data_IF_789410335839
#
_entry.id   IF_789410335839
#
_cell.length_a   1.000
_cell.length_b   1.000
_cell.length_c   1.000
_cell.angle_alpha   90.00
_cell.angle_beta   90.00
_cell.angle_gamma   90.00
#
_symmetry.space_group_name_H-M   'P 1'
#
loop_
_entity.id
_entity.type
_entity.pdbx_description
1 polymer ?
#
# COMPACT_ATOMS: atom_id res chain seq x y z
N UNK A 1 -39.03 -47.19 8.50
CA UNK A 1 -38.67 -46.48 9.91
C UNK A 1 -37.05 -46.47 10.36
N UNK A 2 -37.16 -47.81 10.94
CA UNK A 2 -35.84 -47.93 11.80
C UNK A 2 -34.50 -47.91 10.75
N UNK A 3 -34.57 -48.58 9.24
CA UNK A 3 -33.84 -49.00 9.05
C UNK A 3 -33.08 -47.14 8.08
N UNK A 4 -33.97 -46.21 8.07
CA UNK A 4 -33.26 -45.00 7.75
C UNK A 4 -32.97 -44.36 8.83
N UNK A 5 -32.89 -44.59 9.89
CA UNK A 5 -32.37 -43.52 10.75
C UNK A 5 -30.89 -44.57 11.37
N UNK A 6 -30.58 -45.69 11.12
CA UNK A 6 -29.80 -46.31 11.21
C UNK A 6 -28.36 -46.01 9.54
N UNK A 7 -28.92 -45.53 9.02
CA UNK A 7 -28.20 -45.16 7.55
C UNK A 7 -27.87 -43.94 7.66
N UNK A 8 -28.46 -42.78 8.60
CA UNK A 8 -28.18 -41.21 8.49
C UNK A 8 -27.16 -41.15 9.64
N UNK A 9 -26.91 -42.20 10.74
CA UNK A 9 -26.36 -41.92 11.63
C UNK A 9 -24.68 -42.38 10.96
N UNK A 10 -24.78 -43.60 10.27
CA UNK A 10 -23.34 -44.03 9.73
C UNK A 10 -23.42 -42.70 8.81
N UNK A 11 -23.99 -42.19 7.95
CA UNK A 11 -23.25 -40.91 7.42
C UNK A 11 -22.94 -39.81 7.99
N UNK A 12 -23.57 -39.65 9.16
CA UNK A 12 -22.87 -38.68 9.81
C UNK A 12 -21.80 -38.85 11.04
N UNK A 13 -21.24 -40.16 10.78
CA UNK A 13 -20.34 -40.53 11.43
C UNK A 13 -19.46 -40.80 10.50
N UNK A 14 -19.52 -40.90 8.99
CA UNK A 14 -18.32 -40.93 8.63
C UNK A 14 -18.25 -39.62 7.91
N UNK A 15 -19.10 -38.62 7.64
CA UNK A 15 -18.54 -37.04 7.98
C UNK A 15 -17.68 -36.82 8.78
N UNK A 16 -18.09 -36.80 10.06
CA UNK A 16 -17.53 -36.41 10.89
C UNK A 16 -15.74 -37.26 11.03
N UNK A 17 -15.90 -38.58 10.78
CA UNK A 17 -14.44 -39.25 10.39
C UNK A 17 -14.04 -38.25 9.55
N UNK A 18 -14.62 -37.81 7.77
CA UNK A 18 -13.86 -37.46 6.89
C UNK A 18 -13.46 -35.89 7.74
N UNK A 19 -13.98 -34.58 7.91
CA UNK A 19 -13.74 -33.87 8.66
C UNK A 19 -12.46 -33.49 9.66
N UNK A 20 -12.16 -34.85 10.27
CA UNK A 20 -11.11 -35.11 11.74
C UNK A 20 -10.29 -35.91 11.33
N UNK A 21 -10.20 -36.56 10.20
CA UNK A 21 -8.76 -37.37 9.66
C UNK A 21 -8.34 -36.60 8.44
N UNK A 22 -8.90 -36.08 8.01
CA UNK A 22 -8.33 -35.00 6.37
C UNK A 22 -8.12 -33.46 6.57
N UNK A 23 -6.89 -32.98 7.41
CA UNK A 23 -6.51 -32.32 7.39
C UNK A 23 -7.10 -30.97 6.31
N UNK A 24 -7.58 -29.99 6.57
CA UNK A 24 -8.16 -28.84 6.05
C UNK A 24 -6.67 -28.40 5.49
N UNK A 25 -6.70 -28.00 3.95
CA UNK A 25 -5.71 -27.39 3.22
C UNK A 25 -5.25 -25.83 4.21
N UNK A 26 -4.43 -26.35 4.82
CA UNK A 26 -3.93 -24.85 5.30
C UNK A 26 -3.90 -23.97 4.11
N UNK A 27 -4.67 -22.75 4.16
CA UNK A 27 -3.98 -21.84 3.28
C UNK A 27 -2.29 -21.09 3.60
N UNK A 28 -1.70 -21.98 3.06
CA UNK A 28 -0.76 -21.33 2.72
C UNK A 28 -0.50 -20.86 1.53
N UNK A 29 -1.21 -19.45 1.09
CA UNK A 29 -0.96 -18.81 0.80
C UNK A 29 0.81 -17.88 0.60
N UNK A 30 1.67 -18.79 0.41
CA UNK A 30 2.84 -18.64 -0.08
C UNK A 30 2.89 -18.27 -1.59
N UNK A 31 2.19 -16.64 -1.05
CA UNK A 31 2.71 -15.53 -2.59
C UNK A 31 3.89 -15.35 -2.30
N UNK A 32 4.86 -16.03 -2.92
CA UNK A 32 6.22 -15.09 -2.69
C UNK A 32 6.11 -13.62 -3.43
N UNK A 33 5.75 -12.81 -2.64
CA UNK A 33 6.03 -11.44 -2.92
C UNK A 33 7.30 -10.98 -3.02
N UNK A 34 7.87 -11.46 -3.87
CA UNK A 34 9.61 -10.87 -4.19
C UNK A 34 9.41 -9.27 -5.13
N UNK A 35 9.53 -8.84 -4.24
CA UNK A 35 9.91 -7.27 -4.58
C UNK A 35 11.20 -7.38 -4.92
N UNK A 36 11.47 -7.62 -5.75
CA UNK A 36 12.62 -7.68 -7.18
C UNK A 36 12.86 -6.46 -7.31
N UNK A 37 12.05 -5.49 -7.48
CA UNK A 37 12.31 -4.24 -8.03
C UNK A 37 13.35 -3.29 -6.64
N UNK A 38 12.72 -3.66 -5.70
CA UNK A 38 13.65 -2.91 -4.39
C UNK A 38 15.23 -3.32 -4.84
N UNK A 39 15.86 -4.88 -5.80
CA UNK A 39 16.98 -4.80 -5.88
C UNK A 39 17.79 -3.73 -6.64
N UNK A 40 19.10 -3.21 -5.62
CA UNK A 40 19.92 -2.36 -5.79
C UNK A 40 20.74 -3.17 -7.71
N UNK A 41 20.45 -3.21 -8.17
CA UNK A 41 20.62 -3.38 -9.57
C UNK A 41 21.62 -1.81 -9.52
N UNK A 42 23.18 -2.01 -9.78
CA UNK A 42 23.83 -0.81 -10.02
C UNK A 42 23.73 -0.90 -11.36
N UNK A 43 22.92 -0.47 -12.26
CA UNK A 43 22.29 -0.24 -13.48
C UNK A 43 23.16 1.42 -13.89
N UNK A 44 23.71 1.33 -15.00
CA UNK A 44 24.63 2.24 -15.83
C UNK A 44 23.23 3.85 -15.69
N UNK A 45 21.91 3.64 -15.36
CA UNK A 45 21.12 4.33 -15.04
C UNK A 45 20.89 4.92 -13.61
N UNK A 46 21.84 5.08 -12.73
CA UNK A 46 21.85 5.49 -11.48
C UNK A 46 22.61 6.99 -11.84
N UNK A 47 23.27 7.02 -12.38
CA UNK A 47 23.81 8.64 -12.60
C UNK A 47 23.09 9.54 -13.11
N UNK A 48 22.82 10.17 -12.64
CA UNK A 48 22.04 11.79 -13.06
C UNK A 48 20.84 11.58 -11.33
N UNK A 49 20.32 10.52 -10.97
CA UNK A 49 19.35 10.54 -9.73
C UNK A 49 20.19 11.42 -8.36
N UNK A 50 19.25 11.82 -7.64
CA UNK A 50 19.77 12.47 -6.46
C UNK A 50 19.84 11.54 -5.63
N UNK A 51 21.26 11.36 -4.47
CA UNK A 51 21.16 10.28 -3.49
C UNK A 51 21.38 11.04 -2.15
N UNK A 52 21.12 10.11 -1.08
CA UNK A 52 20.88 10.53 0.22
C UNK A 52 22.53 10.39 1.10
N UNK A 53 23.01 11.42 0.87
CA UNK A 53 24.45 11.32 1.94
C UNK A 53 24.22 11.89 3.70
N UNK A 54 23.47 12.73 3.79
CA UNK A 54 22.84 13.06 5.41
C UNK A 54 21.80 13.68 5.66
N UNK A 55 21.49 14.13 6.83
CA UNK A 55 19.95 14.69 6.97
C UNK A 55 20.01 15.75 6.35
N UNK A 56 18.79 15.65 5.66
CA UNK A 56 17.79 17.12 4.99
C UNK A 56 17.03 17.44 5.70
N UNK A 57 16.95 19.12 5.79
CA UNK A 57 15.85 19.55 6.18
C UNK A 57 14.16 19.24 5.62
N UNK A 58 13.76 18.65 6.51
CA UNK A 58 12.21 18.28 5.96
C UNK A 58 11.20 19.60 6.25
N UNK A 59 10.18 19.86 5.36
CA UNK A 59 9.57 21.01 5.60
C UNK A 59 8.55 20.48 4.78
N UNK A 60 7.58 21.20 5.51
CA UNK A 60 5.81 20.71 5.79
C UNK A 60 5.18 21.70 5.44
N UNK A 61 3.88 21.51 4.61
CA UNK A 61 3.52 20.40 3.32
C UNK A 61 4.35 19.98 2.47
N UNK A 62 5.21 20.81 1.81
CA UNK A 62 6.37 20.48 0.46
C UNK A 62 6.65 18.94 0.65
N UNK A 63 7.07 18.49 1.62
CA UNK A 63 7.72 16.98 1.36
C UNK A 63 6.63 16.18 1.90
N UNK A 64 4.93 16.41 1.92
CA UNK A 64 4.23 15.37 1.89
C UNK A 64 4.10 14.46 0.18
N UNK A 65 4.88 15.73 -0.45
CA UNK A 65 4.79 15.47 -2.43
C UNK A 65 5.74 14.34 -2.63
N UNK A 66 5.47 14.31 -4.30
CA UNK A 66 6.63 14.24 -4.90
C UNK A 66 7.86 14.59 -4.66
N UNK A 67 8.94 13.84 -4.58
CA UNK A 67 10.62 14.41 -4.82
C UNK A 67 10.86 13.50 -6.14
N UNK A 68 10.84 14.33 -6.96
CA UNK A 68 11.02 13.97 -8.79
C UNK A 68 12.81 13.52 -8.78
N UNK A 69 13.56 13.98 -8.22
CA UNK A 69 15.28 14.07 -8.41
C UNK A 69 15.61 13.02 -7.40
N UNK A 70 14.99 11.59 -6.82
CA UNK A 70 15.27 10.70 -5.93
C UNK A 70 14.39 9.55 -7.57
N UNK A 71 15.21 8.60 -7.35
CA UNK A 71 14.41 7.23 -8.18
C UNK A 71 13.51 6.61 -7.68
N UNK A 72 13.37 6.69 -6.40
CA UNK A 72 12.24 5.92 -5.85
C UNK A 72 11.96 6.43 -4.77
N UNK A 73 10.52 6.31 -4.29
CA UNK A 73 9.79 7.04 -3.63
C UNK A 73 8.68 6.32 -3.11
N UNK A 74 8.00 6.29 -1.81
CA UNK A 74 6.95 5.63 -1.04
C UNK A 74 6.22 6.33 -0.42
N UNK A 75 4.35 6.12 -0.81
CA UNK A 75 3.43 6.45 0.45
C UNK A 75 2.65 5.19 0.93
N UNK A 76 3.20 5.19 2.45
CA UNK A 76 3.07 3.62 3.06
C UNK A 76 2.05 4.15 4.03
N UNK A 77 0.69 3.69 4.30
CA UNK A 77 -0.43 3.41 5.08
C UNK A 77 -0.44 2.17 5.76
N UNK A 78 -0.32 2.32 6.96
CA UNK A 78 -1.18 0.75 7.28
C UNK A 78 -1.99 1.02 8.57
N UNK A 79 -3.02 0.38 9.40
CA UNK A 79 -3.55 0.10 10.19
C UNK A 79 -4.41 -0.82 10.46
N UNK A 80 -4.72 -1.11 11.82
CA UNK A 80 -5.45 -1.66 12.49
C UNK A 80 -6.58 -1.22 12.65
N UNK A 81 -8.17 -1.83 12.85
CA UNK A 81 -9.28 -1.62 12.67
C UNK A 81 -10.42 -2.61 13.26
N UNK A 82 -11.03 -1.75 14.18
CA UNK A 82 -12.27 -2.83 14.70
C UNK A 82 -13.57 -2.27 14.50
N UNK A 83 -15.01 -2.95 14.35
CA UNK A 83 -16.30 -2.68 14.32
C UNK A 83 -16.56 -1.97 15.80
N UNK A 84 -17.86 -1.14 15.80
CA UNK A 84 -18.75 -1.30 16.92
C UNK A 84 -18.85 -2.20 17.98
N UNK A 85 -18.76 -3.61 17.16
CA UNK A 85 -19.50 -4.77 17.70
C UNK A 85 -18.12 -5.56 18.48
N UNK A 86 -16.76 -5.17 17.96
CA UNK A 86 -15.39 -5.69 18.59
C UNK A 86 -14.94 -6.37 17.30
N UNK A 87 -15.11 -6.51 15.75
CA UNK A 87 -14.72 -7.53 14.62
C UNK A 87 -13.50 -6.50 14.32
N UNK A 88 -12.31 -7.20 14.42
CA UNK A 88 -11.52 -7.05 13.79
C UNK A 88 -11.24 -7.09 12.50
N UNK A 89 -9.77 -5.99 11.99
CA UNK A 89 -9.95 -5.79 10.56
C UNK A 89 -8.45 -5.19 10.64
N UNK A 90 -7.58 -5.33 9.37
CA UNK A 90 -6.08 -4.77 9.32
C UNK A 90 -6.05 -4.18 7.59
N UNK A 91 -5.11 -3.32 7.73
CA UNK A 91 -5.51 -2.94 6.12
C UNK A 91 -3.94 -2.42 5.76
N UNK A 92 -3.56 -2.37 4.29
CA UNK A 92 -2.01 -2.05 3.89
C UNK A 92 -2.98 -1.29 2.78
N UNK A 93 -2.07 -0.18 2.44
CA UNK A 93 -2.72 0.71 1.17
C UNK A 93 -1.45 1.75 0.84
N UNK A 94 -0.45 1.13 -0.44
CA UNK A 94 1.02 1.83 -0.41
C UNK A 94 1.01 2.27 -2.33
N UNK A 95 1.50 3.23 -2.50
CA UNK A 95 1.83 3.67 -3.18
C UNK A 95 3.45 3.62 -3.46
N UNK A 96 4.09 3.52 -4.94
CA UNK A 96 5.46 3.54 -5.04
C UNK A 96 5.10 4.21 -6.28
N UNK A 97 6.78 4.89 -6.23
CA UNK A 97 7.11 5.10 -7.79
C UNK A 97 8.29 5.42 -8.26
N UNK A 98 8.41 4.72 -9.41
CA UNK A 98 9.94 4.59 -9.61
C UNK A 98 10.05 5.97 -11.01
N UNK A 99 11.29 6.49 -11.07
CA UNK A 99 12.15 7.37 -12.45
C UNK A 99 12.22 6.31 -12.91
N UNK A 100 12.33 6.22 -14.21
CA UNK A 100 12.87 5.05 -15.37
C UNK A 100 13.76 5.90 -15.69
N UNK A 101 14.23 7.40 -15.89
CA UNK A 101 15.44 8.14 -15.86
C UNK A 101 15.75 9.42 -15.12
N UNK A 102 16.87 9.90 -14.91
CA UNK A 102 17.20 11.33 -14.24
C UNK A 102 16.52 12.41 -14.58
N UNK A 103 15.88 13.23 -13.84
CA UNK A 103 15.30 14.97 -14.58
C UNK A 103 16.68 15.35 -15.48
N UNK A 104 17.80 15.14 -15.43
CA UNK A 104 18.69 15.66 -16.73
C UNK A 104 18.25 15.12 -17.91
N UNK A 105 17.82 14.01 -18.10
CA UNK A 105 17.33 13.52 -19.56
C UNK A 105 16.42 14.37 -19.98
N UNK A 106 16.61 15.34 -20.59
CA UNK A 106 15.80 16.03 -21.61
C UNK A 106 14.97 15.49 -22.95
N UNK A 107 14.12 15.13 -23.20
CA UNK A 107 13.11 14.48 -24.12
C UNK A 107 13.03 15.19 -25.59
N UNK A 108 13.04 15.40 -26.58
CA UNK A 108 12.92 15.83 -27.72
C UNK A 108 11.79 16.31 -27.67
N UNK A 109 11.28 17.97 -28.57
CA UNK A 109 10.49 17.88 -28.77
C UNK A 109 9.21 17.53 -29.41
N UNK A 110 10.06 16.88 -30.85
CA UNK A 110 8.93 16.22 -31.74
C UNK A 110 8.68 14.49 -31.13
N UNK A 111 9.58 14.06 -29.31
CA UNK A 111 9.11 13.00 -29.45
C UNK A 111 7.98 12.75 -28.25
N UNK A 112 7.50 14.38 -27.76
CA UNK A 112 6.66 14.71 -26.90
C UNK A 112 5.33 14.17 -26.99
N UNK A 113 4.46 13.41 -25.94
CA UNK A 113 3.21 13.14 -26.14
C UNK A 113 2.64 13.11 -24.79
N UNK A 114 1.65 13.03 -24.58
CA UNK A 114 0.79 13.30 -23.35
C UNK A 114 0.17 11.85 -22.42
N UNK A 115 1.05 10.74 -23.18
CA UNK A 115 1.13 9.07 -23.20
C UNK A 115 2.31 8.94 -22.54
N UNK A 116 3.71 9.67 -23.01
CA UNK A 116 4.84 9.16 -22.74
C UNK A 116 4.79 9.97 -20.96
N UNK A 117 5.45 8.41 -20.11
CA UNK A 117 6.39 9.38 -18.74
C UNK A 117 7.59 8.60 -18.66
N UNK A 118 8.29 9.56 -17.70
CA UNK A 118 9.22 8.54 -17.35
C UNK A 118 9.18 7.80 -15.77
N UNK A 119 7.99 8.07 -15.00
CA UNK A 119 7.42 7.86 -14.10
C UNK A 119 6.53 6.40 -14.00
N UNK A 120 6.50 5.25 -13.09
CA UNK A 120 5.76 4.67 -12.91
C UNK A 120 5.28 4.38 -11.66
N UNK A 121 4.22 4.23 -11.72
CA UNK A 121 3.56 4.09 -10.42
C UNK A 121 3.23 2.79 -10.32
N UNK A 122 3.35 1.88 -9.03
CA UNK A 122 2.38 1.05 -8.52
C UNK A 122 1.55 1.16 -7.42
N UNK A 123 1.26 0.36 -6.95
CA UNK A 123 0.10 0.24 -6.13
C UNK A 123 0.14 -0.77 -5.69
N UNK A 124 -0.13 -1.33 -3.97
CA UNK A 124 -0.86 -2.35 -3.38
C UNK A 124 -1.93 -1.94 -2.13
N UNK A 125 -2.70 -2.59 -2.27
CA UNK A 125 -4.05 -2.41 -1.42
C UNK A 125 -4.23 -4.16 -1.13
N UNK A 126 -4.76 -3.85 0.35
CA UNK A 126 -4.87 -5.07 1.24
C UNK A 126 -6.23 -5.25 2.25
N UNK A 127 -6.96 -5.89 2.66
CA UNK A 127 -7.79 -5.82 3.44
C UNK A 127 -7.04 -7.43 4.44
N UNK A 128 -6.93 -7.76 5.70
CA UNK A 128 -6.99 -8.50 6.61
C UNK A 128 -8.56 -8.85 7.48
N UNK A 129 -9.58 -9.82 6.92
CA UNK A 129 -10.56 -9.81 7.90
C UNK A 129 -9.97 -11.27 8.94
N UNK A 130 -9.75 -10.25 10.25
CA UNK A 130 -9.24 -11.23 11.18
C UNK A 130 -10.23 -12.46 11.66
N UNK A 131 -11.80 -11.97 11.63
CA UNK A 131 -12.50 -13.05 12.53
C UNK A 131 -12.60 -14.60 11.38
N UNK A 132 -12.65 -13.63 10.12
CA UNK A 132 -12.80 -14.53 8.65
C UNK A 132 -11.63 -15.46 8.27
N UNK A 133 -10.42 -15.05 9.14
CA UNK A 133 -8.93 -15.29 8.67
C UNK A 133 -8.62 -15.35 7.30
N UNK A 134 -9.01 -14.34 6.44
CA UNK A 134 -8.91 -14.20 5.12
C UNK A 134 -8.27 -12.79 4.86
N UNK A 135 -7.68 -12.88 3.88
CA UNK A 135 -6.38 -11.80 3.16
C UNK A 135 -7.04 -11.20 1.55
N UNK A 136 -7.16 -10.52 1.58
CA UNK A 136 -7.83 -9.66 0.44
C UNK A 136 -6.51 -8.78 -0.30
N UNK A 137 -5.62 -9.22 -1.41
CA UNK A 137 -4.70 -8.61 -1.74
C UNK A 137 -4.96 -8.42 -3.38
N UNK A 138 -4.52 -6.60 -3.03
CA UNK A 138 -4.58 -6.17 -4.60
C UNK A 138 -3.71 -5.83 -5.08
N UNK A 139 -2.87 -5.60 -6.52
CA UNK A 139 -1.59 -4.73 -7.15
C UNK A 139 -2.24 -4.62 -7.96
N UNK A 140 -1.67 -2.65 -8.35
CA UNK A 140 -1.61 -2.11 -9.50
C UNK A 140 -0.59 -1.70 -10.14
N UNK A 141 -0.70 -1.54 -11.30
CA UNK A 141 0.58 -0.64 -12.13
C UNK A 141 -0.01 0.50 -12.90
N UNK A 142 1.03 1.83 -12.98
CA UNK A 142 0.16 2.76 -14.11
C UNK A 142 1.41 3.72 -14.15
N UNK A 143 1.57 4.33 -15.49
CA UNK A 143 2.42 5.63 -15.80
C UNK A 143 1.62 6.69 -15.24
N UNK A 144 2.82 7.25 -14.98
CA UNK A 144 2.65 8.70 -14.55
C UNK A 144 2.23 9.86 -16.05
N UNK A 145 1.11 9.31 -16.50
CA UNK A 145 0.95 10.60 -17.61
C UNK A 145 -0.30 10.05 -17.54
N UNK A 146 -1.40 10.94 -18.69
CA UNK A 146 -2.61 10.95 -19.19
C UNK A 146 -3.40 10.98 -17.79
N UNK A 147 -2.85 11.61 -16.75
CA UNK A 147 -3.82 11.72 -15.14
C UNK A 147 -3.82 10.45 -14.40
N UNK A 148 -3.33 9.22 -14.74
CA UNK A 148 -3.45 7.93 -14.44
C UNK A 148 -2.77 7.73 -13.05
N UNK A 149 -1.64 8.20 -12.61
CA UNK A 149 -1.03 8.61 -11.55
C UNK A 149 -0.35 9.60 -11.30
N UNK A 150 -0.14 9.83 -9.96
CA UNK A 150 0.36 11.15 -9.76
C UNK A 150 0.66 11.17 -8.07
N UNK A 151 1.60 12.40 -7.77
CA UNK A 151 1.70 12.79 -6.30
C UNK A 151 1.64 14.39 -6.33
N UNK A 152 1.36 15.06 -5.42
CA UNK A 152 1.70 16.36 -4.89
C UNK A 152 1.15 16.73 -3.93
N UNK A 153 2.32 17.83 -2.60
CA UNK A 153 2.12 17.87 -1.98
C UNK A 153 1.15 19.15 -0.90
N UNK A 154 0.45 20.23 -1.99
CA UNK A 154 -0.03 20.72 -1.56
C UNK A 154 -1.67 21.17 -2.81
N UNK A 155 -2.29 21.25 -2.82
CA UNK A 155 -3.24 20.07 -1.16
C UNK A 155 -2.70 18.54 -0.96
N UNK A 156 -2.23 17.97 -0.47
CA UNK A 156 -1.53 16.91 -0.65
C UNK A 156 -2.50 15.59 -1.30
N UNK A 157 -1.95 15.02 -2.26
CA UNK A 157 -2.87 13.86 -2.59
C UNK A 157 -1.60 12.81 -3.43
N UNK A 158 -2.04 11.59 -3.22
CA UNK A 158 -1.25 10.74 -3.79
C UNK A 158 -2.23 9.99 -4.25
N UNK A 159 -1.82 9.53 -5.67
CA UNK A 159 -3.20 8.65 -6.61
C UNK A 159 -2.80 7.53 -7.64
N UNK A 160 -3.41 6.20 -7.85
CA UNK A 160 -3.24 5.96 -9.50
C UNK A 160 -4.62 5.40 -9.15
N UNK A 161 -4.64 5.76 -10.49
CA UNK A 161 -6.31 5.71 -10.92
C UNK A 161 -7.78 6.11 -9.87
N UNK A 162 -8.03 5.45 -9.65
CA UNK A 162 -9.51 5.73 -8.64
C UNK A 162 -8.83 5.01 -7.01
N UNK A 163 -7.69 4.81 -7.16
CA UNK A 163 -7.27 4.58 -5.40
C UNK A 163 -6.21 5.71 -4.98
N UNK A 164 -6.51 6.51 -4.09
CA UNK A 164 -5.79 7.52 -3.71
C UNK A 164 -5.45 7.94 -2.14
N UNK A 165 -4.69 8.65 -1.54
CA UNK A 165 -4.75 9.49 -0.25
C UNK A 165 -5.08 10.57 -0.95
N UNK A 166 -5.79 11.26 -0.57
CA UNK A 166 -6.05 12.51 -0.49
C UNK A 166 -6.28 13.63 0.78
N UNK A 167 -5.89 14.63 0.54
CA UNK A 167 -6.05 15.64 1.48
C UNK A 167 -7.39 16.09 1.91
N UNK A 168 -8.13 16.50 2.36
CA UNK A 168 -9.76 17.45 2.81
C UNK A 168 -9.53 18.69 3.82
N UNK A 169 -8.41 18.27 4.48
CA UNK A 169 -8.13 19.60 5.24
C UNK A 169 -6.76 19.51 6.15
N UNK A 170 -5.78 20.25 6.33
CA UNK A 170 -5.33 20.55 6.96
C UNK A 170 -4.63 19.36 8.04
N UNK A 171 -4.12 18.15 7.66
CA UNK A 171 -3.88 16.86 8.91
C UNK A 171 -5.17 16.15 8.82
N UNK A 172 -6.15 15.98 7.88
CA UNK A 172 -6.99 15.40 7.40
C UNK A 172 -7.17 14.68 5.78
N UNK A 173 -6.89 13.56 5.63
CA UNK A 173 -6.39 12.51 4.56
C UNK A 173 -7.67 11.69 4.67
N UNK A 174 -8.48 11.91 3.41
CA UNK A 174 -9.16 10.37 2.95
C UNK A 174 -8.16 9.56 1.95
N UNK A 175 -8.48 8.15 2.70
CA UNK A 175 -8.13 7.15 1.69
C UNK A 175 -9.10 6.17 1.20
N UNK A 176 -9.06 6.02 -0.27
CA UNK A 176 -10.31 5.27 -0.92
C UNK A 176 -9.15 4.23 -1.82
N UNK A 177 -9.64 3.09 -1.93
CA UNK A 177 -9.44 2.24 -2.07
C UNK A 177 -10.67 0.80 -2.87
N UNK A 178 -10.45 0.33 -4.30
CA UNK A 178 -11.49 -0.44 -4.07
C UNK A 178 -11.51 -1.98 -5.53
N UNK A 179 -11.88 -2.85 -4.96
CA UNK A 179 -11.56 -4.14 -5.98
C UNK A 179 -12.76 -4.77 -5.83
N UNK A 180 -13.31 -5.57 -6.70
CA UNK A 180 -14.16 -6.77 -6.60
C UNK A 180 -14.74 -6.59 -5.63
N UNK A 181 -13.41 -7.43 -4.36
CA UNK A 181 -14.21 -8.09 -3.34
C UNK A 181 -14.09 -7.34 -2.04
N UNK A 182 -13.59 -6.14 -2.36
CA UNK A 182 -12.94 -5.36 -0.89
C UNK A 182 -13.08 -3.59 -1.35
N UNK A 183 -13.24 -3.10 -0.39
CA UNK A 183 -13.11 -1.70 -0.37
C UNK A 183 -12.80 -0.99 0.76
N UNK A 184 -12.15 -0.10 0.79
CA UNK A 184 -11.75 0.82 2.02
C UNK A 184 -12.28 2.37 1.22
N UNK A 185 -12.98 3.25 2.14
CA UNK A 185 -13.02 4.72 2.93
C UNK A 185 -12.60 5.01 3.68
N UNK A 186 -11.79 5.81 4.28
CA UNK A 186 -11.15 5.63 5.46
C UNK A 186 -10.87 7.28 5.37
N UNK A 187 -11.05 8.21 6.81
CA UNK A 187 -10.75 9.95 7.14
C UNK A 187 -9.34 9.40 8.58
N UNK A 188 -8.37 9.57 7.82
CA UNK A 188 -7.24 9.89 8.67
C UNK A 188 -6.67 10.95 8.90
N UNK A 189 -6.92 11.48 10.51
CA UNK A 189 -6.64 12.47 10.90
C UNK A 189 -5.11 12.25 11.82
N UNK A 190 -4.33 13.23 11.56
CA UNK A 190 -3.02 13.43 12.13
C UNK A 190 -3.31 14.04 13.24
N UNK A 191 -2.56 13.33 14.44
CA UNK A 191 -2.87 13.54 16.04
C UNK A 191 -1.37 14.25 16.91
N UNK A 192 -0.29 13.42 15.38
CA UNK A 192 1.12 13.57 15.98
C UNK A 192 2.00 14.49 14.16
N UNK A 193 2.50 15.67 14.93
CA UNK A 193 3.58 15.79 13.96
C UNK A 193 4.20 14.64 13.14
N UNK A 194 4.93 14.90 11.34
CA UNK A 194 5.75 13.65 11.07
C UNK A 194 7.47 13.72 12.40
N UNK A 195 7.23 12.58 12.09
CA UNK A 195 8.29 11.99 13.30
C UNK A 195 9.36 11.55 12.00
N UNK A 196 10.69 12.75 11.92
CA UNK A 196 11.73 12.24 10.92
C UNK A 196 12.83 11.33 11.79
N UNK A 197 12.99 9.94 10.82
CA UNK A 197 13.86 8.79 10.87
C UNK A 197 15.11 8.85 10.72
N UNK A 198 15.71 8.19 11.77
CA UNK A 198 17.13 7.65 11.64
C UNK A 198 17.61 8.89 12.38
N UNK A 199 19.21 9.55 11.33
CA UNK A 199 19.47 10.50 12.18
C UNK A 199 18.99 11.66 11.49
N UNK A 200 17.84 12.87 12.06
CA UNK A 200 17.00 13.50 11.53
C UNK A 200 16.16 13.54 10.28
N UNK A 201 16.36 12.26 9.90
CA UNK A 201 15.80 11.94 8.49
C UNK A 201 16.34 10.92 7.53
N UNK A 202 17.87 11.03 7.96
CA UNK A 202 18.97 10.17 7.24
C UNK A 202 18.43 8.82 7.69
N UNK A 203 18.45 8.25 7.03
CA UNK A 203 17.73 6.42 7.38
C UNK A 203 18.90 5.68 6.55
N UNK A 204 20.35 4.95 6.92
CA UNK A 204 20.95 4.33 6.18
C UNK A 204 20.19 2.63 6.62
N UNK A 205 20.24 2.42 4.75
CA UNK A 205 19.81 1.20 4.70
C UNK A 205 21.17 0.46 3.89
N UNK A 206 21.96 0.24 4.23
CA UNK A 206 23.53 -0.78 3.57
C UNK A 206 24.16 0.23 4.07
N UNK A 207 25.57 -0.85 4.14
CA UNK A 207 26.84 -0.30 4.14
C UNK A 207 27.38 0.57 3.05
N UNK A 208 27.02 0.62 1.78
CA UNK A 208 27.20 1.65 0.66
C UNK A 208 26.56 2.77 1.14
N UNK A 209 28.17 3.96 0.64
CA UNK A 209 27.43 5.45 0.91
C UNK A 209 26.80 5.92 0.18
N UNK A 210 25.76 6.44 0.67
CA UNK A 210 24.44 6.79 -0.56
C UNK A 210 23.57 5.90 -0.29
N UNK A 211 23.42 4.62 -0.27
CA UNK A 211 22.11 3.61 0.43
C UNK A 211 21.67 4.08 1.37
N UNK A 212 20.96 5.11 1.08
CA UNK A 212 19.93 5.77 2.34
C UNK A 212 18.82 6.02 2.12
N UNK A 213 17.96 6.37 2.58
CA UNK A 213 16.41 7.19 2.61
C UNK A 213 16.18 8.33 3.09
N UNK A 214 15.77 9.83 2.59
CA UNK A 214 14.72 10.66 3.32
C UNK A 214 14.00 9.64 3.96
N UNK A 215 13.33 10.22 5.41
CA UNK A 215 12.24 9.07 6.12
C UNK A 215 11.86 9.88 6.60
N UNK A 216 10.43 9.61 6.80
CA UNK A 216 9.46 10.34 8.02
C UNK A 216 8.49 9.17 8.41
N UNK A 217 7.99 9.51 9.88
CA UNK A 217 6.40 8.65 9.28
C UNK A 217 5.70 9.74 10.36
N UNK A 218 4.29 9.76 9.90
CA UNK A 218 3.38 9.95 11.02
C UNK A 218 2.39 9.06 11.37
N UNK A 219 2.71 9.24 13.09
CA UNK A 219 2.07 7.44 13.48
C UNK A 219 1.03 8.39 14.50
N UNK A 220 0.20 7.37 14.78
CA UNK A 220 -0.92 7.07 15.49
C UNK A 220 -2.54 8.18 15.10
N UNK A 221 -2.28 7.96 13.84
CA UNK A 221 -3.88 8.71 13.00
C UNK A 221 -4.76 8.07 13.34
N UNK A 222 -5.81 8.79 14.25
CA UNK A 222 -7.09 8.60 14.16
C UNK A 222 -7.66 7.89 13.09
N UNK A 223 -8.50 7.10 12.71
CA UNK A 223 -8.67 6.44 11.67
C UNK A 223 -10.10 6.32 11.93
N UNK A 224 -11.24 6.71 10.89
CA UNK A 224 -12.72 6.05 10.86
C UNK A 224 -13.07 5.92 9.69
N UNK A 225 -13.96 5.40 9.66
CA UNK A 225 -14.85 5.17 8.10
C UNK A 225 -15.27 3.67 7.53
N UNK A 226 -15.55 3.52 6.16
CA UNK A 226 -15.87 2.23 6.26
C UNK A 226 -14.79 1.20 5.24
N UNK A 227 -15.41 -0.30 5.86
CA UNK A 227 -14.54 -1.29 4.85
C UNK A 227 -15.78 -1.77 4.50
N UNK A 228 -15.69 -2.41 2.90
CA UNK A 228 -16.39 -3.26 2.25
C UNK A 228 -15.77 -4.76 2.37
N UNK A 229 -16.30 -5.79 2.42
CA UNK A 229 -16.13 -7.49 1.97
C UNK A 229 -17.02 -7.99 1.23
N UNK A 230 -17.06 -8.72 0.26
CA UNK A 230 -18.01 -9.06 -0.70
C UNK A 230 -19.33 -8.34 -0.07
N UNK A 231 -20.44 -8.34 -0.03
CA UNK A 231 -21.62 -7.66 -0.30
C UNK A 231 -21.95 -6.38 1.06
N UNK A 232 -20.96 -7.11 2.08
CA UNK A 232 -21.11 -6.49 3.29
C UNK A 232 -20.69 -5.50 3.73
N UNK A 233 -20.84 -4.40 4.43
CA UNK A 233 -19.91 -2.64 5.10
C UNK A 233 -19.74 -3.01 6.54
N UNK A 234 -19.00 -2.52 6.97
CA UNK A 234 -18.93 -2.13 8.14
C UNK A 234 -18.18 -0.46 8.40
N UNK A 235 -18.53 -0.60 9.62
CA UNK A 235 -17.90 0.93 9.98
C UNK A 235 -17.24 0.74 10.79
N UNK A 236 -16.02 1.55 10.89
CA UNK A 236 -14.45 1.33 11.67
C UNK A 236 -14.14 2.55 12.47
#
# INVERSE_FOLDING_TARGET
>A
MKRLSILVILLAISIGIIVTVFPQPQVTATGKANVEWLASETSDTDHGFRRVYGPTEMVFPRDLGSHDEYRTEWWYYTGNMETASGRPFGFQFTIFRRALTPPTVTVAREQSSNWRSNQIYFAHFTISDVEQQSFYPAERFSRGAAGLAGAQGSPYRIWLEDWSATELAPGKVQLVAKTEDVALNLMLQETLPPIPQGDCGYSVKGPELGNASTYYSIVQQQTQGTITVGEETFEV
#
